data_IF_864033370490
#
_entry.id   IF_864033370490
#
_cell.length_a   1.000
_cell.length_b   1.000
_cell.length_c   1.000
_cell.angle_alpha   90.00
_cell.angle_beta   90.00
_cell.angle_gamma   90.00
#
_symmetry.space_group_name_H-M   'P 1'
#
loop_
_entity.id
_entity.type
_entity.pdbx_description
1 polymer ?
#
# COMPACT_ATOMS: atom_id res chain seq x y z
N UNK A 1 -12.79 -19.54 32.70
CA UNK A 1 -11.53 -19.06 31.03
C UNK A 1 -12.14 -17.73 30.58
N UNK A 2 -11.57 -16.56 31.39
CA UNK A 2 -12.15 -15.15 30.13
C UNK A 2 -11.69 -15.75 28.84
N UNK A 3 -12.57 -15.75 27.82
CA UNK A 3 -11.70 -16.17 26.45
C UNK A 3 -11.04 -14.66 26.03
N UNK A 4 -10.03 -14.40 26.15
CA UNK A 4 -9.45 -13.40 25.41
C UNK A 4 -10.17 -12.72 24.60
N UNK A 5 -10.62 -11.97 23.92
CA UNK A 5 -11.43 -11.33 23.03
C UNK A 5 -10.38 -10.92 21.81
N UNK A 6 -9.54 -9.61 22.84
CA UNK A 6 -8.51 -9.31 22.02
C UNK A 6 -7.72 -9.87 21.21
N UNK A 7 -7.50 -10.89 21.21
CA UNK A 7 -6.84 -11.67 20.16
C UNK A 7 -7.47 -11.52 18.27
N UNK A 8 -8.28 -12.18 18.57
CA UNK A 8 -9.75 -11.82 17.70
C UNK A 8 -10.12 -10.62 16.89
N UNK A 9 -10.29 -9.46 17.88
CA UNK A 9 -10.94 -7.93 17.31
C UNK A 9 -9.42 -7.76 16.37
N UNK A 10 -7.77 -8.32 16.96
CA UNK A 10 -6.37 -8.16 16.31
C UNK A 10 -6.19 -8.27 14.87
N UNK A 11 -6.88 -9.71 14.91
CA UNK A 11 -6.94 -10.38 13.72
C UNK A 11 -7.68 -9.30 12.04
N UNK A 12 -9.10 -9.36 12.81
CA UNK A 12 -9.96 -8.73 12.46
C UNK A 12 -9.69 -7.44 11.82
N UNK A 13 -8.78 -6.66 12.37
CA UNK A 13 -8.53 -5.28 11.97
C UNK A 13 -7.20 -5.31 11.31
N UNK A 14 -6.63 -6.30 11.19
CA UNK A 14 -5.11 -6.33 10.32
C UNK A 14 -5.96 -7.35 9.04
N UNK A 15 -6.82 -8.13 8.79
CA UNK A 15 -7.61 -8.43 7.71
C UNK A 15 -7.87 -7.19 7.04
N UNK A 16 -8.60 -6.57 7.52
CA UNK A 16 -9.48 -5.44 7.18
C UNK A 16 -8.54 -4.41 6.22
N UNK A 17 -7.03 -3.95 7.30
CA UNK A 17 -6.78 -3.39 7.08
C UNK A 17 -5.71 -3.73 5.37
N UNK A 18 -5.34 -5.30 5.82
CA UNK A 18 -4.72 -6.01 4.45
C UNK A 18 -6.04 -5.88 3.23
N UNK A 19 -6.88 -6.55 3.19
CA UNK A 19 -8.07 -5.89 2.22
C UNK A 19 -7.83 -4.63 1.35
N UNK A 20 -7.80 -3.80 2.69
CA UNK A 20 -7.76 -2.34 1.72
C UNK A 20 -6.75 -2.06 1.29
N UNK A 21 -5.68 -2.39 1.52
CA UNK A 21 -4.01 -2.18 0.95
C UNK A 21 -4.40 -2.96 -0.21
N UNK A 22 -4.43 -4.15 -0.62
CA UNK A 22 -5.28 -4.55 -2.14
C UNK A 22 -5.82 -4.21 -3.02
N UNK A 23 -7.13 -3.43 -2.25
CA UNK A 23 -8.08 -3.01 -3.02
C UNK A 23 -7.68 -1.45 -3.48
N UNK A 24 -6.55 -1.22 -3.05
CA UNK A 24 -6.21 0.63 -3.18
C UNK A 24 -4.92 0.18 -4.36
N UNK A 25 -4.24 -0.70 -4.26
CA UNK A 25 -3.63 -1.22 -5.34
C UNK A 25 -4.16 -1.64 -6.19
N UNK A 26 -5.31 -2.12 -6.49
CA UNK A 26 -5.78 -2.85 -7.66
C UNK A 26 -6.34 -1.83 -8.20
N UNK A 27 -6.59 -0.42 -7.84
CA UNK A 27 -7.07 0.82 -8.49
C UNK A 27 -6.10 1.84 -8.75
N UNK A 28 -5.08 1.51 -8.36
CA UNK A 28 -3.88 2.51 -8.69
C UNK A 28 -3.74 2.85 -10.28
N UNK A 29 -3.61 4.13 -10.55
CA UNK A 29 -3.64 4.46 -11.55
C UNK A 29 -2.47 3.86 -12.38
N UNK A 30 -2.24 2.88 -13.19
CA UNK A 30 -0.92 2.31 -13.61
C UNK A 30 -0.41 3.45 -14.56
N UNK A 31 -1.34 4.26 -16.04
CA UNK A 31 -0.49 4.66 -16.73
C UNK A 31 -0.31 6.43 -16.18
N UNK A 32 -0.41 6.74 -14.72
CA UNK A 32 0.06 8.19 -14.50
C UNK A 32 1.52 7.53 -14.00
N UNK A 33 1.90 9.48 -14.11
CA UNK A 33 3.44 9.33 -13.50
C UNK A 33 3.13 9.94 -11.89
N UNK A 34 4.04 8.67 -11.40
CA UNK A 34 4.07 8.37 -10.10
C UNK A 34 5.27 8.83 -9.02
N UNK A 35 5.39 9.28 -8.09
CA UNK A 35 6.53 9.70 -7.07
C UNK A 35 7.87 8.86 -7.31
N UNK A 36 8.86 9.50 -7.89
CA UNK A 36 10.36 8.56 -7.64
C UNK A 36 10.92 8.47 -6.40
N UNK A 37 9.77 7.44 -5.02
CA UNK A 37 10.79 7.65 -4.28
C UNK A 37 12.39 7.36 -4.49
N UNK A 38 12.75 7.02 -5.52
CA UNK A 38 14.44 6.71 -5.42
C UNK A 38 14.80 7.78 -5.58
N UNK A 39 15.46 8.47 -4.60
CA UNK A 39 16.15 9.62 -4.59
C UNK A 39 17.57 10.11 -5.33
N UNK A 40 17.69 8.65 -5.99
CA UNK A 40 19.54 8.60 -6.49
C UNK A 40 19.14 8.09 -8.13
N UNK A 41 17.77 8.40 -8.48
CA UNK A 41 17.57 7.80 -10.07
C UNK A 41 17.50 9.56 -11.24
N UNK A 42 18.15 9.15 -11.56
CA UNK A 42 18.30 10.51 -12.59
C UNK A 42 16.71 10.56 -13.64
N UNK A 43 15.64 9.04 -13.28
CA UNK A 43 14.31 9.10 -13.91
C UNK A 43 13.48 10.05 -13.23
N UNK A 44 13.03 11.20 -13.74
CA UNK A 44 12.43 11.92 -13.06
C UNK A 44 10.47 11.81 -13.20
N UNK A 45 10.07 10.63 -14.45
CA UNK A 45 9.42 10.30 -14.05
C UNK A 45 9.12 8.64 -14.11
N UNK A 46 8.38 8.13 -12.80
CA UNK A 46 8.01 6.54 -12.72
C UNK A 46 6.90 6.24 -12.99
N UNK A 47 6.52 5.52 -13.70
CA UNK A 47 4.81 5.19 -14.09
C UNK A 47 4.93 4.80 -13.39
N UNK A 48 3.54 4.77 -12.34
CA UNK A 48 2.51 3.88 -11.24
C UNK A 48 2.83 2.39 -11.64
N UNK A 49 2.73 1.85 -12.60
CA UNK A 49 2.85 0.43 -13.03
C UNK A 49 4.23 -0.01 -12.56
N UNK A 50 5.15 0.76 -12.77
CA UNK A 50 6.57 0.16 -12.37
C UNK A 50 6.59 -0.18 -11.19
N UNK A 51 6.22 0.15 -10.24
CA UNK A 51 6.36 0.18 -9.16
C UNK A 51 6.68 -0.90 -8.48
N UNK A 52 7.15 -1.56 -7.09
CA UNK A 52 7.55 -2.93 -7.05
C UNK A 52 6.06 -2.83 -5.70
N UNK A 53 6.19 -4.08 -5.03
CA UNK A 53 5.25 -4.39 -3.96
C UNK A 53 5.62 -3.13 -2.82
N UNK A 54 6.78 -2.73 -2.62
CA UNK A 54 6.56 -1.84 -1.53
C UNK A 54 6.39 -0.75 -1.68
N UNK A 55 6.42 0.12 -2.92
CA UNK A 55 6.63 1.39 -3.21
C UNK A 55 4.74 1.55 -3.64
N UNK A 56 4.36 0.57 -4.02
CA UNK A 56 2.71 0.24 -3.83
C UNK A 56 1.96 0.36 -2.97
N UNK A 57 2.51 -0.20 -1.59
CA UNK A 57 1.93 0.04 -0.60
C UNK A 57 2.46 1.33 -0.12
N UNK A 58 3.96 1.58 0.09
CA UNK A 58 4.01 3.29 0.19
C UNK A 58 2.97 3.99 -0.68
N UNK A 59 3.11 4.04 -2.03
CA UNK A 59 1.30 4.94 -2.57
C UNK A 59 0.49 5.07 -2.00
N UNK A 60 -0.30 3.85 -1.63
CA UNK A 60 -1.82 3.79 -1.10
C UNK A 60 -1.80 4.44 0.46
N UNK A 61 -0.82 4.28 0.76
CA UNK A 61 -0.99 4.50 2.58
C UNK A 61 -0.23 5.90 2.58
N UNK A 62 0.36 6.82 1.26
CA UNK A 62 1.54 7.94 1.41
C UNK A 62 0.41 9.00 1.65
N UNK A 63 0.02 9.52 2.88
CA UNK A 63 -0.94 10.81 2.52
C UNK A 63 0.13 11.91 1.63
N UNK A 64 -0.40 12.69 0.64
CA UNK A 64 0.22 13.61 0.25
C UNK A 64 -0.64 15.14 1.00
#
# INVERSE_FOLDING_TARGET
MEKSIIPCTIIILLALLGGLTLYKIENMPEEKVCHNFDKTSAETHVYCKDYNAIEKVRYVWHLY
#
